data_IF_307216209837
#
_entry.id   IF_307216209837
#
_cell.length_a   1.000
_cell.length_b   1.000
_cell.length_c   1.000
_cell.angle_alpha   90.00
_cell.angle_beta   90.00
_cell.angle_gamma   90.00
#
_symmetry.space_group_name_H-M   'P 1'
#
loop_
_entity.id
_entity.type
_entity.pdbx_description
1 polymer ?
#
# COMPACT_ATOMS: atom_id res chain seq x y z
N UNK A 1 20.39 9.84 64.30
CA UNK A 1 21.27 10.31 63.99
C UNK A 1 22.56 9.63 63.02
N UNK A 2 22.11 10.69 62.02
CA UNK A 2 23.35 10.33 60.37
C UNK A 2 23.37 11.66 60.16
N UNK A 3 24.06 12.64 60.02
CA UNK A 3 23.91 14.22 59.36
C UNK A 3 23.41 14.12 57.71
N UNK A 4 22.55 15.37 57.59
CA UNK A 4 22.40 15.75 56.33
C UNK A 4 23.75 16.85 55.98
N UNK A 5 23.77 16.76 54.81
CA UNK A 5 24.99 18.22 54.68
C UNK A 5 24.82 18.64 53.05
N UNK A 6 23.90 19.61 52.98
CA UNK A 6 23.56 20.40 52.05
C UNK A 6 24.90 21.48 51.77
N UNK A 7 25.16 21.69 50.49
CA UNK A 7 24.57 21.90 48.72
C UNK A 7 25.97 22.55 48.22
N UNK A 8 26.02 22.44 47.13
CA UNK A 8 27.04 22.99 45.86
C UNK A 8 26.85 24.56 45.97
N UNK A 9 28.46 25.21 45.99
CA UNK A 9 28.70 26.63 45.55
C UNK A 9 30.04 27.22 45.10
N UNK A 10 30.50 25.81 44.55
CA UNK A 10 31.58 26.27 43.73
C UNK A 10 31.68 26.08 42.19
N UNK A 11 30.33 26.03 41.67
CA UNK A 11 30.97 26.12 39.94
C UNK A 11 29.89 27.39 39.44
N UNK A 12 29.43 28.62 40.07
CA UNK A 12 28.65 29.43 39.25
C UNK A 12 29.21 30.49 39.39
N UNK A 13 30.70 30.41 39.36
CA UNK A 13 31.44 31.77 38.70
C UNK A 13 31.98 31.88 37.36
N UNK A 14 31.88 31.50 36.57
CA UNK A 14 32.58 31.29 35.34
C UNK A 14 32.13 31.51 34.11
N UNK A 15 30.38 32.38 34.00
CA UNK A 15 29.93 32.61 33.03
C UNK A 15 29.33 33.79 32.53
N UNK A 16 29.83 34.65 33.17
CA UNK A 16 29.21 36.41 33.74
C UNK A 16 29.74 37.78 33.28
N UNK A 17 30.09 37.47 32.29
CA UNK A 17 31.20 38.42 31.60
C UNK A 17 31.07 38.33 30.22
N UNK A 18 30.02 38.86 29.66
CA UNK A 18 30.01 39.39 28.34
C UNK A 18 28.71 40.32 27.57
N UNK A 19 28.18 41.76 28.48
CA UNK A 19 27.72 42.12 28.10
C UNK A 19 28.22 43.74 28.06
N UNK A 20 28.08 44.10 26.31
CA UNK A 20 27.94 45.88 26.12
C UNK A 20 29.21 47.02 26.22
N UNK A 21 28.96 46.84 24.38
CA UNK A 21 29.26 48.00 23.85
C UNK A 21 28.29 48.00 22.34
N UNK A 22 27.23 49.17 22.51
CA UNK A 22 27.32 50.39 21.58
C UNK A 22 26.97 49.92 20.48
N UNK A 23 26.10 51.08 19.43
CA UNK A 23 25.46 52.32 19.71
C UNK A 23 24.51 52.13 18.30
N UNK A 24 23.35 52.98 18.16
CA UNK A 24 23.13 53.80 17.82
C UNK A 24 21.99 53.17 16.70
N UNK A 25 20.94 53.55 15.56
CA UNK A 25 19.91 54.37 15.83
C UNK A 25 18.61 54.19 15.42
N UNK A 26 17.30 53.94 16.18
CA UNK A 26 16.33 55.05 16.03
C UNK A 26 15.92 55.75 14.47
N UNK A 27 14.87 55.52 13.94
CA UNK A 27 13.87 56.14 13.28
C UNK A 27 12.47 55.81 13.01
N UNK A 28 11.52 56.40 13.38
CA UNK A 28 10.30 56.71 13.43
C UNK A 28 9.69 57.28 12.31
N UNK A 29 8.80 56.84 11.51
CA UNK A 29 8.67 57.60 10.24
C UNK A 29 7.35 56.98 9.90
N UNK A 30 5.95 57.76 9.57
CA UNK A 30 4.84 57.74 9.39
C UNK A 30 4.33 58.17 8.18
N UNK A 31 3.12 57.98 7.48
CA UNK A 31 1.82 59.05 6.62
C UNK A 31 2.24 58.93 4.97
N UNK A 32 1.43 58.43 4.46
CA UNK A 32 0.47 58.99 3.54
C UNK A 32 0.69 58.76 1.99
N UNK A 33 -0.17 58.60 1.43
CA UNK A 33 -0.98 58.52 -0.15
C UNK A 33 -1.06 59.11 -1.15
N UNK A 34 -0.65 58.50 -2.08
CA UNK A 34 -1.40 59.00 -3.50
C UNK A 34 -1.09 58.15 -4.40
N UNK A 35 -2.53 57.40 -4.73
CA UNK A 35 -3.30 57.08 -6.19
C UNK A 35 -1.91 57.07 -7.15
N UNK A 36 -2.50 55.93 -8.48
CA UNK A 36 -2.64 56.24 -9.35
C UNK A 36 -3.34 54.51 -10.10
N UNK A 37 -4.67 54.46 -10.25
CA UNK A 37 -5.73 54.48 -11.10
C UNK A 37 -5.39 53.01 -12.51
N UNK A 38 -6.54 52.79 -12.17
CA UNK A 38 -7.10 51.47 -12.88
C UNK A 38 -7.93 51.63 -14.32
N UNK A 39 -7.78 51.25 -15.37
CA UNK A 39 -9.11 51.41 -16.18
C UNK A 39 -10.32 50.41 -16.07
N UNK A 40 -11.33 51.05 -15.91
CA UNK A 40 -12.53 50.82 -15.85
C UNK A 40 -13.35 49.67 -17.06
N UNK A 41 -13.46 48.83 -17.19
CA UNK A 41 -15.05 48.28 -17.91
C UNK A 41 -16.13 49.09 -18.86
N UNK A 42 -16.73 49.02 -19.45
CA UNK A 42 -18.22 49.33 -19.70
C UNK A 42 -18.62 48.92 -20.89
N UNK A 43 -19.88 48.51 -20.55
CA UNK A 43 -20.73 47.25 -20.99
C UNK A 43 -21.50 47.94 -22.79
N UNK A 44 -22.45 46.77 -23.41
CA UNK A 44 -23.63 46.96 -24.18
C UNK A 44 -22.90 46.95 -25.73
N UNK A 45 -23.31 45.62 -26.35
CA UNK A 45 -24.94 45.03 -26.51
C UNK A 45 -24.48 43.77 -27.25
N UNK A 46 -25.74 42.67 -27.17
CA UNK A 46 -26.43 41.87 -27.94
C UNK A 46 -27.08 42.27 -28.70
N UNK A 47 -27.61 41.46 -30.44
CA UNK A 47 -27.72 40.33 -30.79
C UNK A 47 -27.32 40.06 -32.74
N UNK A 48 -26.98 38.92 -33.28
CA UNK A 48 -27.39 38.08 -33.20
C UNK A 48 -27.59 38.30 -34.94
N UNK A 49 -27.50 37.67 -35.94
CA UNK A 49 -26.81 36.45 -36.76
C UNK A 49 -26.35 36.58 -37.67
N UNK A 50 -25.78 35.31 -38.41
CA UNK A 50 -26.19 34.92 -39.28
C UNK A 50 -25.14 34.09 -40.58
N UNK A 51 -24.28 32.78 -40.70
CA UNK A 51 -24.36 31.87 -41.43
C UNK A 51 -23.53 32.03 -42.43
N UNK A 52 -22.67 31.33 -42.39
CA UNK A 52 -22.44 30.56 -43.35
C UNK A 52 -20.86 29.74 -43.27
N UNK A 53 -20.83 27.89 -43.82
CA UNK A 53 -19.93 26.96 -44.45
C UNK A 53 -19.81 27.60 -45.70
N UNK A 54 -18.96 27.27 -46.30
CA UNK A 54 -17.45 25.85 -46.35
C UNK A 54 -16.43 26.21 -47.31
N UNK A 55 -15.43 25.34 -46.87
CA UNK A 55 -14.27 25.28 -48.39
C UNK A 55 -14.38 25.14 -49.46
N UNK A 56 -13.43 24.86 -50.50
CA UNK A 56 -12.63 24.31 -51.12
C UNK A 56 -11.06 24.35 -50.87
N UNK A 57 -10.37 22.93 -50.87
CA UNK A 57 -9.45 21.72 -51.82
C UNK A 57 -8.97 22.42 -52.59
N UNK A 58 -7.45 22.01 -52.79
CA UNK A 58 -6.57 21.77 -53.56
C UNK A 58 -5.73 20.87 -53.46
N UNK A 59 -5.74 19.67 -54.64
CA UNK A 59 -5.07 18.42 -54.68
C UNK A 59 -3.64 18.45 -55.09
N UNK A 60 -2.95 17.16 -55.17
CA UNK A 60 -1.75 16.89 -56.21
C UNK A 60 -0.52 17.52 -55.97
N UNK A 61 0.38 16.85 -56.24
CA UNK A 61 1.08 15.71 -56.35
C UNK A 61 2.00 15.15 -56.72
N UNK A 62 2.63 13.94 -56.56
CA UNK A 62 3.77 13.13 -56.23
C UNK A 62 5.49 14.00 -57.17
N UNK A 63 6.30 13.56 -56.64
CA UNK A 63 7.52 13.11 -57.14
C UNK A 63 8.43 12.02 -56.22
N UNK A 64 8.34 10.95 -56.96
CA UNK A 64 9.27 9.85 -56.12
C UNK A 64 10.66 10.05 -56.40
N UNK A 65 11.20 9.35 -55.93
CA UNK A 65 12.96 8.58 -55.82
C UNK A 65 14.20 9.29 -55.73
N UNK A 66 14.76 8.99 -54.80
CA UNK A 66 16.16 8.64 -54.79
C UNK A 66 16.51 8.03 -53.03
N UNK A 67 17.22 6.81 -53.20
CA UNK A 67 17.52 6.03 -52.31
C UNK A 67 19.03 6.50 -51.71
N UNK A 68 19.15 6.60 -50.74
CA UNK A 68 20.44 6.96 -50.08
C UNK A 68 20.51 6.81 -48.39
N UNK A 69 20.96 5.46 -48.84
CA UNK A 69 21.69 4.82 -46.90
C UNK A 69 22.19 6.41 -45.85
N UNK A 70 21.97 6.00 -45.13
CA UNK A 70 22.78 7.14 -43.77
C UNK A 70 21.73 6.42 -41.98
N UNK A 71 22.47 5.53 -42.14
CA UNK A 71 22.29 5.39 -40.19
C UNK A 71 22.71 6.83 -39.59
N UNK A 72 22.13 7.80 -38.74
CA UNK A 72 21.82 8.12 -37.56
C UNK A 72 21.18 8.13 -36.78
N UNK A 73 20.19 7.20 -36.30
CA UNK A 73 19.28 7.30 -35.22
C UNK A 73 20.44 7.71 -34.02
N UNK A 74 19.53 9.39 -33.82
CA UNK A 74 19.35 9.54 -32.95
C UNK A 74 18.69 8.93 -31.44
N UNK A 75 19.83 8.55 -30.79
CA UNK A 75 18.98 8.36 -29.18
C UNK A 75 18.51 9.08 -28.73
N UNK A 76 17.52 9.40 -28.96
CA UNK A 76 16.49 10.26 -28.12
C UNK A 76 16.06 9.18 -26.68
N UNK A 77 16.84 9.71 -25.72
CA UNK A 77 16.75 9.55 -24.37
C UNK A 77 15.05 8.86 -24.15
N UNK A 78 14.86 7.61 -23.63
CA UNK A 78 13.58 7.09 -23.91
C UNK A 78 13.34 7.58 -21.96
N UNK A 79 12.48 8.47 -22.01
CA UNK A 79 11.75 8.68 -21.00
C UNK A 79 11.47 7.91 -20.15
N UNK A 80 11.91 7.76 -18.79
CA UNK A 80 11.80 6.08 -18.57
C UNK A 80 10.76 6.44 -17.06
N UNK A 81 9.56 6.66 -17.67
CA UNK A 81 8.00 6.33 -16.92
C UNK A 81 8.11 4.92 -16.11
N UNK A 82 7.90 5.25 -14.89
CA UNK A 82 7.93 4.33 -13.35
C UNK A 82 6.41 4.05 -13.45
N UNK A 83 5.66 2.96 -13.04
CA UNK A 83 4.63 3.01 -12.79
C UNK A 83 4.79 2.04 -11.32
N UNK A 84 4.44 2.51 -9.95
CA UNK A 84 4.37 1.83 -9.04
C UNK A 84 3.17 0.63 -9.05
N UNK A 85 3.74 0.03 -8.51
CA UNK A 85 3.23 -2.12 -8.46
C UNK A 85 3.60 -2.75 -7.02
N UNK A 86 2.37 -2.98 -6.03
CA UNK A 86 2.61 -3.94 -5.50
C UNK A 86 2.96 -5.51 -5.91
N UNK A 87 4.07 -6.03 -5.07
CA UNK A 87 4.56 -7.24 -4.98
C UNK A 87 4.92 -7.67 -3.62
N UNK A 88 4.28 -9.07 -4.04
CA UNK A 88 4.36 -9.91 -2.38
C UNK A 88 5.71 -10.66 -2.29
N UNK A 89 6.28 -10.04 -1.35
CA UNK A 89 7.63 -10.40 -0.67
C UNK A 89 7.76 -11.42 0.50
N UNK A 90 8.85 -11.72 0.60
CA UNK A 90 9.01 -12.10 2.29
C UNK A 90 9.88 -11.67 3.14
N UNK A 91 9.78 -11.18 4.11
CA UNK A 91 10.36 -10.58 5.26
C UNK A 91 11.00 -11.29 6.37
N UNK A 92 11.74 -10.76 6.77
CA UNK A 92 12.97 -10.94 7.73
C UNK A 92 12.37 -12.41 8.65
N UNK A 93 11.46 -12.05 8.56
CA UNK A 93 10.74 -13.02 10.04
C UNK A 93 10.05 -14.21 9.07
N UNK A 94 10.02 -14.44 7.21
CA UNK A 94 9.59 -15.60 6.76
C UNK A 94 7.95 -15.55 6.46
N UNK A 95 7.61 -14.14 6.88
CA UNK A 95 5.99 -13.87 5.86
C UNK A 95 6.10 -12.91 4.77
N UNK A 96 5.05 -13.56 3.93
CA UNK A 96 4.82 -12.83 2.62
C UNK A 96 3.73 -11.57 2.97
N UNK A 97 4.68 -10.84 2.54
CA UNK A 97 3.64 -9.14 2.66
C UNK A 97 3.95 -8.53 1.85
N UNK A 98 3.30 -7.27 1.31
CA UNK A 98 3.08 -6.48 -0.29
C UNK A 98 3.78 -5.47 -0.18
N UNK A 99 4.96 -5.25 -1.44
CA UNK A 99 5.58 -3.80 -1.28
C UNK A 99 5.18 -3.35 -2.35
N UNK A 100 5.35 -2.17 -2.46
CA UNK A 100 5.29 -0.99 -3.56
C UNK A 100 6.30 -1.07 -4.34
N UNK A 101 6.71 -1.36 -5.15
CA UNK A 101 7.94 -0.82 -5.99
C UNK A 101 7.62 -0.30 -7.58
N UNK A 102 8.61 0.56 -7.92
CA UNK A 102 8.64 1.57 -9.17
C UNK A 102 9.00 0.79 -9.81
N UNK A 103 7.91 0.18 -10.76
CA UNK A 103 8.55 -0.49 -11.70
C UNK A 103 8.78 0.14 -13.13
N UNK A 104 9.58 0.00 -14.30
CA UNK A 104 9.03 0.37 -15.84
C UNK A 104 8.17 0.20 -16.26
N UNK A 105 7.48 1.59 -17.18
CA UNK A 105 6.20 0.74 -17.49
C UNK A 105 6.46 -0.02 -18.61
N UNK A 106 5.38 -1.35 -18.41
CA UNK A 106 5.02 -2.45 -19.48
C UNK A 106 3.75 -2.94 -19.87
N UNK A 107 3.54 -3.26 -20.84
CA UNK A 107 2.48 -3.98 -21.51
C UNK A 107 2.29 -5.45 -21.01
N UNK A 108 3.12 -5.80 -20.74
CA UNK A 108 3.08 -7.06 -20.01
C UNK A 108 3.31 -7.36 -18.26
N UNK A 109 2.27 -6.23 -17.78
CA UNK A 109 2.60 -6.24 -15.99
C UNK A 109 2.36 -7.21 -15.33
N UNK A 110 1.71 -8.54 -15.63
CA UNK A 110 1.52 -9.73 -15.04
C UNK A 110 2.88 -10.67 -15.22
N UNK A 111 3.83 -10.74 -16.73
CA UNK A 111 4.65 -11.29 -16.68
C UNK A 111 5.95 -10.55 -15.75
N UNK A 112 5.76 -9.18 -15.74
CA UNK A 112 6.95 -8.36 -15.03
C UNK A 112 6.89 -8.37 -13.73
N UNK A 113 5.27 -8.48 -12.85
CA UNK A 113 4.99 -8.73 -11.58
C UNK A 113 5.86 -9.80 -11.28
N UNK A 114 5.99 -11.24 -11.64
CA UNK A 114 6.30 -12.25 -11.75
C UNK A 114 8.37 -12.25 -11.58
N UNK A 115 8.76 -11.64 -12.38
CA UNK A 115 9.67 -11.67 -12.85
C UNK A 115 10.67 -10.55 -11.83
N UNK A 116 10.14 -9.58 -10.83
CA UNK A 116 10.58 -8.85 -10.09
C UNK A 116 10.25 -9.60 -8.96
N UNK A 117 10.22 -10.87 -8.51
CA UNK A 117 9.95 -11.87 -7.53
C UNK A 117 10.67 -12.68 -7.73
N UNK A 118 11.50 -12.47 -8.77
CA UNK A 118 13.01 -13.68 -8.81
C UNK A 118 14.11 -13.27 -7.92
N UNK A 119 14.66 -14.19 -7.45
CA UNK A 119 15.94 -14.15 -6.71
C UNK A 119 17.03 -14.02 -7.72
N UNK A 120 17.76 -12.82 -7.14
CA UNK A 120 18.89 -12.73 -8.01
C UNK A 120 18.10 -11.77 -9.64
N UNK A 121 16.97 -11.61 -9.01
CA UNK A 121 16.57 -10.91 -10.52
C UNK A 121 16.69 -9.57 -10.54
N UNK A 122 15.74 -8.68 -11.37
CA UNK A 122 15.56 -7.56 -11.73
C UNK A 122 15.28 -6.88 -10.38
N UNK A 123 14.59 -7.21 -9.36
CA UNK A 123 14.24 -6.32 -8.22
C UNK A 123 15.24 -6.56 -7.32
N UNK A 124 16.28 -7.14 -7.11
CA UNK A 124 17.49 -6.84 -5.96
C UNK A 124 17.97 -5.63 -5.43
N UNK A 125 18.12 -4.36 -6.99
CA UNK A 125 18.40 -2.93 -6.25
C UNK A 125 17.46 -2.31 -5.78
N UNK A 126 15.91 -2.69 -5.63
CA UNK A 126 14.49 -2.40 -5.94
C UNK A 126 14.09 -2.87 -4.06
N UNK A 127 15.08 -3.91 -3.50
CA UNK A 127 14.36 -5.11 -2.30
C UNK A 127 14.20 -3.58 -1.13
N UNK A 128 13.23 -3.63 -0.45
CA UNK A 128 13.40 -2.96 0.74
C UNK A 128 14.65 -3.31 1.82
N UNK A 129 14.54 -2.55 2.56
CA UNK A 129 15.56 -3.19 3.89
C UNK A 129 14.90 -4.69 4.63
N UNK A 130 15.32 -5.73 4.85
CA UNK A 130 14.29 -6.60 5.33
C UNK A 130 13.33 -7.87 4.39
N UNK A 131 13.54 -7.35 3.08
CA UNK A 131 13.07 -8.08 2.03
C UNK A 131 13.65 -9.08 1.45
N UNK A 132 13.32 -10.04 0.51
CA UNK A 132 13.31 -10.66 -0.54
C UNK A 132 12.57 -11.67 -1.50
N UNK A 133 13.24 -11.14 -2.60
CA UNK A 133 12.77 -12.13 -3.31
C UNK A 133 12.02 -13.61 -2.96
N UNK A 134 10.92 -14.15 -3.45
CA UNK A 134 10.23 -15.11 -3.42
C UNK A 134 10.69 -16.57 -4.19
N UNK A 135 10.64 -16.17 -5.30
CA UNK A 135 11.09 -17.18 -6.34
C UNK A 135 12.39 -17.73 -6.68
N UNK A 136 12.72 -19.00 -6.85
CA UNK A 136 14.23 -19.42 -7.01
C UNK A 136 14.94 -18.73 -7.98
N UNK A 137 15.93 -18.26 -7.64
CA UNK A 137 16.74 -17.78 -8.67
C UNK A 137 17.02 -18.23 -10.03
N UNK A 138 17.03 -17.67 -11.31
CA UNK A 138 17.07 -17.92 -12.24
C UNK A 138 15.89 -18.68 -13.04
N UNK A 139 14.35 -18.28 -11.94
CA UNK A 139 13.48 -19.11 -13.03
C UNK A 139 13.15 -17.85 -13.65
N UNK A 140 12.32 -18.27 -15.32
CA UNK A 140 12.01 -17.40 -16.53
C UNK A 140 11.09 -17.51 -16.40
N UNK A 141 9.89 -16.88 -16.77
CA UNK A 141 8.33 -16.72 -16.75
C UNK A 141 8.20 -16.76 -18.23
N UNK A 142 7.74 -18.25 -18.73
CA UNK A 142 7.71 -18.80 -20.27
C UNK A 142 6.35 -18.38 -20.94
N UNK A 143 5.34 -18.08 -19.97
CA UNK A 143 4.05 -17.63 -20.83
C UNK A 143 3.10 -17.18 -19.54
N UNK A 144 2.45 -15.90 -19.41
CA UNK A 144 1.07 -16.09 -18.91
C UNK A 144 -0.13 -15.98 -19.94
N UNK A 145 -0.85 -16.92 -19.91
CA UNK A 145 -2.41 -16.91 -20.16
C UNK A 145 -4.04 -16.80 -19.27
N UNK A 146 -4.42 -15.48 -19.59
CA UNK A 146 -5.63 -15.17 -18.91
C UNK A 146 -7.05 -15.94 -19.75
N UNK A 147 -7.27 -16.46 -18.81
CA UNK A 147 -9.08 -17.63 -19.09
C UNK A 147 -10.39 -16.87 -18.74
N UNK A 148 -10.80 -16.71 -20.08
CA UNK A 148 -12.36 -16.02 -19.41
C UNK A 148 -13.27 -16.12 -18.05
N UNK A 149 -12.66 -17.52 -17.32
CA UNK A 149 -13.63 -17.94 -16.45
C UNK A 149 -12.72 -17.01 -14.60
N UNK A 150 -11.60 -16.03 -15.10
CA UNK A 150 -10.28 -15.25 -14.31
C UNK A 150 -9.41 -15.97 -13.81
N UNK A 151 -9.28 -17.36 -14.60
CA UNK A 151 -8.15 -18.50 -14.56
C UNK A 151 -6.46 -17.79 -14.94
N UNK A 152 -5.79 -17.45 -14.35
CA UNK A 152 -4.78 -17.02 -14.89
C UNK A 152 -3.58 -18.46 -15.04
N UNK A 153 -3.08 -18.91 -16.23
CA UNK A 153 -2.38 -19.78 -16.10
C UNK A 153 -0.94 -19.89 -16.39
N UNK A 154 0.27 -19.59 -15.66
CA UNK A 154 1.22 -18.94 -15.57
C UNK A 154 2.54 -20.51 -15.65
N UNK A 155 3.29 -20.28 -16.64
CA UNK A 155 4.12 -21.47 -17.32
C UNK A 155 5.42 -20.74 -17.00
N UNK A 156 6.33 -21.67 -15.71
CA UNK A 156 7.90 -21.14 -15.49
C UNK A 156 8.87 -21.70 -15.83
N UNK A 157 9.82 -21.66 -15.86
CA UNK A 157 11.25 -22.26 -16.32
C UNK A 157 11.50 -23.95 -15.42
N UNK A 158 12.35 -24.32 -15.33
CA UNK A 158 12.42 -25.76 -14.32
C UNK A 158 13.24 -25.41 -13.61
N UNK A 159 13.89 -24.00 -13.56
CA UNK A 159 14.69 -23.72 -12.09
C UNK A 159 14.06 -23.43 -11.40
N UNK A 160 11.99 -23.09 -11.17
CA UNK A 160 11.53 -23.18 -10.24
C UNK A 160 10.98 -24.28 -9.48
N UNK A 161 12.13 -25.10 -9.57
CA UNK A 161 11.78 -26.28 -8.59
C UNK A 161 12.75 -26.01 -7.65
N UNK A 162 13.95 -25.06 -7.69
CA UNK A 162 14.92 -24.92 -6.88
C UNK A 162 14.67 -24.14 -5.86
N UNK A 163 13.99 -24.44 -4.71
CA UNK A 163 13.21 -23.53 -3.73
C UNK A 163 13.30 -24.93 -2.47
N UNK A 164 13.22 -24.31 -1.28
CA UNK A 164 13.43 -25.11 0.47
C UNK A 164 11.73 -25.72 0.05
N UNK A 165 11.50 -27.01 0.63
CA UNK A 165 10.03 -27.31 1.16
C UNK A 165 9.68 -26.29 2.12
N UNK A 166 9.78 -25.96 2.96
CA UNK A 166 9.59 -24.33 3.73
C UNK A 166 8.74 -23.45 3.49
N UNK A 167 9.00 -22.85 2.06
CA UNK A 167 8.84 -22.23 1.27
C UNK A 167 7.96 -22.21 0.08
N UNK A 168 7.93 -23.05 -0.12
CA UNK A 168 6.59 -23.77 -1.09
C UNK A 168 5.14 -23.13 -0.93
N UNK A 169 5.11 -23.12 0.67
CA UNK A 169 3.30 -22.44 0.66
C UNK A 169 3.53 -20.48 0.58
N UNK A 170 4.83 -20.46 0.70
CA UNK A 170 4.83 -19.31 0.73
C UNK A 170 4.96 -18.29 -0.62
N UNK A 171 5.76 -19.16 -1.27
CA UNK A 171 6.07 -19.07 -2.91
C UNK A 171 4.20 -19.15 -3.91
N UNK A 172 3.22 -19.94 -3.20
CA UNK A 172 2.37 -20.05 -3.79
C UNK A 172 1.31 -18.85 -3.56
N UNK A 173 1.87 -18.26 -2.14
CA UNK A 173 0.54 -17.09 -1.45
C UNK A 173 1.57 -16.03 -2.19
N UNK A 174 2.41 -15.96 -2.50
CA UNK A 174 2.85 -14.57 -2.63
C UNK A 174 2.59 -14.66 -4.66
N UNK A 175 2.61 -15.42 -5.05
CA UNK A 175 2.47 -15.47 -6.38
C UNK A 175 1.01 -15.10 -6.85
N UNK A 176 0.17 -15.88 -5.86
CA UNK A 176 -1.19 -15.76 -5.82
C UNK A 176 -1.82 -14.33 -5.84
N UNK A 177 -1.45 -13.60 -4.47
CA UNK A 177 -1.79 -12.16 -4.22
C UNK A 177 -1.07 -11.25 -4.98
N UNK A 178 -0.22 -11.29 -5.16
CA UNK A 178 0.57 -10.46 -6.80
C UNK A 178 -0.03 -10.41 -7.64
N UNK A 179 -0.41 -12.03 -8.53
CA UNK A 179 -1.03 -11.89 -9.54
C UNK A 179 -2.65 -11.41 -9.84
N UNK A 180 -3.75 -12.10 -8.42
CA UNK A 180 -4.56 -11.67 -8.28
C UNK A 180 -5.33 -10.30 -7.64
N UNK A 181 -3.72 -8.99 -7.92
CA UNK A 181 -4.19 -7.48 -7.68
C UNK A 181 -4.51 -6.90 -8.50
N UNK A 182 -4.76 -7.92 -10.38
CA UNK A 182 -5.21 -7.55 -11.32
C UNK A 182 -6.92 -8.37 -11.50
N UNK A 183 -7.91 -7.27 -11.75
CA UNK A 183 -9.23 -6.96 -12.00
C UNK A 183 -10.02 -8.51 -12.24
N UNK A 184 -9.20 -8.56 -13.44
CA UNK A 184 -9.34 -10.06 -14.05
C UNK A 184 -8.64 -11.08 -13.71
N UNK A 185 -8.28 -11.42 -12.62
CA UNK A 185 -7.80 -12.31 -12.39
C UNK A 185 -8.01 -12.99 -10.57
N UNK A 186 -9.18 -14.05 -10.52
CA UNK A 186 -9.23 -14.80 -9.19
C UNK A 186 -8.53 -15.66 -8.87
N UNK A 187 -7.75 -16.37 -9.77
CA UNK A 187 -7.02 -17.58 -9.93
C UNK A 187 -5.91 -17.69 -10.37
N UNK A 188 -5.14 -18.85 -9.97
CA UNK A 188 -3.56 -19.07 -10.79
C UNK A 188 -3.66 -20.32 -11.07
N UNK A 189 -2.92 -20.93 -11.76
CA UNK A 189 -2.55 -22.01 -12.01
C UNK A 189 -1.36 -22.41 -12.84
N UNK A 190 -0.55 -22.76 -11.93
CA UNK A 190 0.86 -23.27 -12.25
C UNK A 190 1.19 -24.22 -13.53
N UNK A 191 2.23 -24.04 -14.35
CA UNK A 191 2.82 -24.84 -15.72
C UNK A 191 3.76 -24.79 -15.61
N UNK A 192 4.95 -25.80 -14.90
CA UNK A 192 6.26 -25.47 -15.55
C UNK A 192 6.97 -26.23 -16.57
N UNK A 193 7.74 -25.74 -17.63
CA UNK A 193 7.52 -25.97 -19.10
C UNK A 193 6.96 -26.41 -19.76
N UNK A 194 5.41 -25.61 -19.97
CA UNK A 194 4.13 -25.98 -20.56
C UNK A 194 3.64 -27.59 -20.42
N UNK A 195 3.93 -28.24 -18.91
CA UNK A 195 3.24 -28.55 -18.38
C UNK A 195 2.83 -28.45 -17.20
N UNK A 196 1.11 -28.85 -16.94
CA UNK A 196 0.21 -28.12 -16.09
C UNK A 196 0.84 -29.33 -14.76
N UNK A 197 0.45 -29.01 -13.79
CA UNK A 197 1.17 -28.79 -11.93
C UNK A 197 -0.27 -29.67 -11.75
N UNK A 198 -0.54 -30.45 -10.65
CA UNK A 198 -1.09 -31.01 -10.19
C UNK A 198 -1.09 -30.91 -8.79
N UNK A 199 0.35 -30.97 -8.00
CA UNK A 199 0.45 -30.41 -6.82
C UNK A 199 2.17 -29.87 -7.33
N UNK A 200 2.89 -29.03 -6.04
CA UNK A 200 3.92 -28.22 -5.90
C UNK A 200 5.39 -29.05 -5.83
N UNK A 201 5.90 -28.60 -7.11
CA UNK A 201 7.18 -30.00 -7.30
C UNK A 201 8.08 -30.62 -6.16
N UNK A 202 8.10 -29.68 -4.59
CA UNK A 202 8.78 -30.11 -3.70
C UNK A 202 8.36 -30.94 -3.08
N UNK A 203 7.28 -30.68 -2.25
CA UNK A 203 6.45 -30.61 -0.48
C UNK A 203 5.43 -31.23 -1.27
N UNK A 204 4.66 -30.81 -2.46
CA UNK A 204 3.39 -31.89 -2.62
C UNK A 204 2.18 -30.96 -2.44
N UNK A 205 2.71 -29.79 -1.91
CA UNK A 205 1.48 -29.29 -1.82
C UNK A 205 0.04 -28.93 -3.39
N UNK A 206 -0.99 -29.59 -3.01
CA UNK A 206 -2.20 -29.71 -4.08
C UNK A 206 -2.48 -28.53 -4.47
N UNK A 207 -2.52 -28.05 -6.18
CA UNK A 207 -2.87 -27.27 -6.64
C UNK A 207 -3.61 -27.41 -7.84
N UNK A 208 -4.08 -28.80 -8.18
CA UNK A 208 -5.08 -29.25 -9.18
C UNK A 208 -5.84 -28.35 -9.54
N UNK A 209 -6.89 -27.39 -8.67
CA UNK A 209 -7.71 -26.58 -8.99
C UNK A 209 -7.27 -25.12 -9.28
N UNK A 210 -6.02 -25.34 -8.75
CA UNK A 210 -5.69 -23.48 -9.19
C UNK A 210 -5.73 -22.98 -7.42
N UNK A 211 -4.84 -22.07 -7.53
CA UNK A 211 -4.98 -21.15 -5.99
C UNK A 211 -5.77 -19.55 -6.06
N UNK A 212 -5.74 -19.44 -4.58
CA UNK A 212 -7.04 -17.85 -4.79
C UNK A 212 -6.70 -17.10 -3.79
N UNK A 213 -6.77 -15.92 -3.42
CA UNK A 213 -7.05 -15.37 -2.25
C UNK A 213 -7.70 -15.89 -0.88
N UNK A 214 -9.13 -16.70 -1.38
CA UNK A 214 -9.33 -17.90 -0.46
C UNK A 214 -8.86 -18.93 0.25
N UNK A 215 -7.64 -18.82 -0.13
CA UNK A 215 -6.62 -20.13 -0.28
C UNK A 215 -6.23 -19.99 1.35
N UNK A 216 -5.86 -18.26 1.26
CA UNK A 216 -5.53 -17.45 2.20
C UNK A 216 -3.50 -17.03 2.12
N UNK A 217 -2.99 -16.89 3.39
CA UNK A 217 -1.98 -15.94 3.25
C UNK A 217 -1.29 -16.44 4.81
N UNK A 218 -0.37 -16.67 5.11
CA UNK A 218 0.69 -16.44 6.30
C UNK A 218 -0.47 -17.20 7.95
N UNK A 219 -0.87 -18.76 7.27
CA UNK A 219 -1.41 -18.88 7.87
C UNK A 219 -1.37 -19.21 9.33
N UNK A 220 -2.56 -18.51 10.28
CA UNK A 220 -1.93 -18.40 11.74
C UNK A 220 -2.82 -19.18 12.26
N UNK A 221 -2.88 -20.42 12.91
CA UNK A 221 -3.69 -21.30 13.24
C UNK A 221 -3.43 -21.79 14.72
N UNK A 222 -3.75 -21.13 15.78
CA UNK A 222 -3.73 -21.45 17.01
C UNK A 222 -4.19 -23.18 17.46
N UNK A 223 -3.33 -23.23 18.23
CA UNK A 223 -3.15 -24.96 18.84
C UNK A 223 -4.47 -25.37 19.58
N UNK A 224 -5.72 -24.69 19.52
CA UNK A 224 -6.93 -24.95 20.23
C UNK A 224 -8.16 -24.55 19.40
N UNK A 225 -7.98 -23.94 17.78
CA UNK A 225 -8.99 -23.63 16.79
C UNK A 225 -10.12 -24.84 16.00
N UNK A 226 -11.12 -24.40 16.46
CA UNK A 226 -12.22 -25.44 16.12
C UNK A 226 -12.33 -25.03 15.08
N UNK A 227 -11.76 -25.98 14.01
CA UNK A 227 -11.41 -25.39 12.43
C UNK A 227 -12.93 -25.89 11.82
N UNK A 228 -14.18 -26.63 12.65
CA UNK A 228 -15.62 -27.17 11.97
C UNK A 228 -16.13 -26.05 11.95
N UNK A 229 -15.94 -25.40 13.28
CA UNK A 229 -16.87 -24.09 13.79
C UNK A 229 -16.54 -23.15 13.31
N UNK A 230 -15.80 -22.89 13.03
CA UNK A 230 -14.77 -21.20 11.91
C UNK A 230 -14.84 -21.17 10.77
N UNK A 231 -14.33 -19.82 10.45
CA UNK A 231 -14.22 -19.20 8.83
C UNK A 231 -13.25 -18.60 8.82
N UNK A 232 -12.22 -18.83 7.65
CA UNK A 232 -10.82 -18.13 7.70
C UNK A 232 -11.44 -16.77 7.08
N UNK A 233 -10.60 -15.87 7.93
CA UNK A 233 -10.29 -14.78 7.14
C UNK A 233 -9.26 -13.95 7.28
N UNK A 234 -8.72 -13.20 6.33
CA UNK A 234 -7.44 -12.39 6.34
C UNK A 234 -7.46 -11.15 6.63
N UNK A 235 -6.36 -10.73 7.46
CA UNK A 235 -6.79 -9.51 8.41
C UNK A 235 -4.91 -9.07 8.07
N UNK A 236 -4.60 -7.54 8.49
CA UNK A 236 -3.79 -7.10 8.13
C UNK A 236 -2.91 -6.77 9.44
N UNK A 237 -1.77 -7.16 9.99
CA UNK A 237 -1.04 -6.73 11.22
C UNK A 237 0.28 -5.92 10.73
N UNK A 238 0.35 -4.90 11.90
CA UNK A 238 2.22 -3.85 11.38
C UNK A 238 3.02 -5.27 11.91
N UNK A 239 4.55 -5.12 11.13
CA UNK A 239 5.39 -5.41 11.43
C UNK A 239 6.34 -4.86 11.19
N UNK A 240 7.23 -4.68 12.03
CA UNK A 240 8.39 -3.34 12.29
C UNK A 240 9.64 -4.18 11.53
N UNK A 241 10.37 -3.38 10.70
CA UNK A 241 12.05 -3.96 10.52
C UNK A 241 12.78 -2.48 11.16
N UNK A 242 13.46 -2.77 11.80
CA UNK A 242 14.27 -1.34 12.19
C UNK A 242 13.40 -0.04 12.31
N UNK A 243 13.06 1.15 11.57
CA UNK A 243 12.44 2.22 11.51
C UNK A 243 11.01 2.19 10.61
N UNK A 244 11.62 1.26 9.70
CA UNK A 244 10.16 0.66 8.78
C UNK A 244 8.95 -0.05 9.17
N UNK A 245 7.43 0.76 9.60
CA UNK A 245 6.22 -0.10 9.92
C UNK A 245 5.57 -0.78 8.40
N UNK A 246 5.50 -1.74 8.20
CA UNK A 246 4.84 -2.44 7.38
C UNK A 246 3.63 -3.62 7.26
N UNK A 247 2.77 -3.47 6.89
CA UNK A 247 1.43 -4.58 7.09
C UNK A 247 1.84 -6.26 6.59
N UNK A 248 1.34 -6.82 7.25
CA UNK A 248 1.19 -8.23 6.79
C UNK A 248 0.48 -8.92 7.02
N UNK A 249 -0.83 -9.58 5.86
CA UNK A 249 -1.89 -10.29 5.65
C UNK A 249 -1.49 -11.57 6.65
N UNK A 250 -2.53 -12.00 7.19
CA UNK A 250 -2.43 -13.05 8.30
C UNK A 250 -4.12 -13.74 8.20
N UNK A 251 -3.87 -14.64 7.40
CA UNK A 251 -5.28 -16.11 7.59
C UNK A 251 -5.45 -16.50 8.63
N UNK A 252 -6.23 -15.84 9.38
CA UNK A 252 -6.61 -16.50 11.02
C UNK A 252 -8.12 -16.79 10.95
N UNK A 253 -8.67 -17.81 11.96
CA UNK A 253 -10.05 -18.11 12.08
C UNK A 253 -11.19 -17.70 13.29
N UNK A 254 -12.32 -17.48 12.25
CA UNK A 254 -13.35 -16.94 13.74
C UNK A 254 -14.40 -17.81 13.38
N UNK A 255 -15.26 -17.56 14.87
CA UNK A 255 -15.86 -18.54 15.10
C UNK A 255 -17.40 -18.10 13.71
N UNK A 256 -17.88 -19.24 13.33
CA UNK A 256 -19.01 -19.13 12.22
C UNK A 256 -20.41 -18.30 12.48
N UNK A 257 -20.68 -17.72 11.95
CA UNK A 257 -22.42 -17.35 12.00
C UNK A 257 -21.96 -15.95 12.66
N UNK A 258 -20.96 -14.99 12.85
CA UNK A 258 -21.01 -13.60 12.92
C UNK A 258 -21.10 -13.22 11.61
N UNK A 259 -21.47 -11.71 11.63
CA UNK A 259 -21.68 -10.89 10.91
C UNK A 259 -19.72 -10.81 10.18
N UNK A 260 -19.96 -10.89 8.94
CA UNK A 260 -18.46 -11.34 8.68
C UNK A 260 -17.44 -10.03 8.55
N UNK A 261 -17.68 -8.64 8.42
CA UNK A 261 -17.36 -7.52 8.72
C UNK A 261 -16.82 -7.36 10.09
N UNK A 262 -18.29 -7.58 10.93
CA UNK A 262 -17.64 -7.66 12.88
C UNK A 262 -16.87 -8.75 13.12
N UNK A 263 -16.67 -9.65 12.00
CA UNK A 263 -15.94 -10.80 12.42
C UNK A 263 -14.45 -10.59 11.74
N UNK A 264 -14.11 -9.97 10.80
CA UNK A 264 -12.81 -9.76 10.61
C UNK A 264 -12.12 -8.95 11.33
N UNK A 265 -12.88 -7.72 12.15
CA UNK A 265 -12.63 -6.25 12.67
C UNK A 265 -12.77 -7.23 14.44
N UNK A 266 -13.17 -7.56 14.51
CA UNK A 266 -12.90 -8.40 16.35
C UNK A 266 -11.57 -9.56 16.13
N UNK A 267 -10.97 -10.08 14.45
CA UNK A 267 -10.21 -10.78 14.71
C UNK A 267 -8.43 -9.49 14.60
N UNK A 268 -8.93 -8.46 14.43
CA UNK A 268 -7.91 -7.79 14.37
C UNK A 268 -7.57 -6.79 15.90
N UNK A 269 -9.00 -6.76 16.99
CA UNK A 269 -9.22 -6.51 17.75
C UNK A 269 -8.65 -7.49 18.82
N UNK A 270 -8.73 -8.51 18.39
CA UNK A 270 -8.22 -9.71 19.13
C UNK A 270 -6.58 -9.94 19.12
N UNK A 271 -6.15 -9.35 18.17
CA UNK A 271 -4.59 -9.58 17.87
C UNK A 271 -3.95 -10.63 17.08
N UNK A 272 -2.46 -10.34 16.42
CA UNK A 272 -1.65 -11.40 16.15
C UNK A 272 -1.75 -12.42 17.28
N UNK A 273 -1.46 -13.97 16.95
CA UNK A 273 -0.77 -14.94 17.71
C UNK A 273 0.55 -14.51 18.53
N UNK A 274 0.41 -14.73 19.72
CA UNK A 274 1.31 -14.46 20.96
C UNK A 274 2.11 -15.00 20.68
N UNK A 275 3.39 -14.63 20.56
CA UNK A 275 4.82 -14.61 20.48
C UNK A 275 4.93 -14.46 18.81
N UNK A 276 4.38 -14.02 17.58
CA UNK A 276 4.52 -13.37 16.72
C UNK A 276 5.20 -12.58 16.25
N UNK A 277 6.14 -11.90 15.37
CA UNK A 277 6.74 -10.99 14.97
C UNK A 277 5.79 -9.54 14.82
N UNK A 278 4.28 -10.03 14.56
CA UNK A 278 3.72 -9.19 14.38
C UNK A 278 2.94 -7.90 15.67
N UNK A 279 2.99 -7.04 15.41
CA UNK A 279 2.05 -5.97 16.69
C UNK A 279 0.53 -5.76 16.26
N UNK A 280 0.09 -5.65 17.67
CA UNK A 280 -1.34 -5.33 17.80
C UNK A 280 -1.25 -3.71 17.62
N UNK A 281 -2.43 -3.65 16.58
CA UNK A 281 -2.42 -2.77 15.88
C UNK A 281 -3.35 -1.70 16.90
N UNK A 282 -3.84 -2.04 17.56
CA UNK A 282 -5.06 -1.19 18.85
C UNK A 282 -4.86 -1.43 20.20
N UNK A 283 -5.01 -0.33 20.95
CA UNK A 283 -4.96 -0.40 22.21
C UNK A 283 -5.95 -1.17 23.21
N UNK A 284 -5.71 -1.55 24.51
CA UNK A 284 -6.36 -2.59 24.98
C UNK A 284 -7.86 -1.87 25.76
N UNK A 285 -8.61 -2.34 25.48
CA UNK A 285 -9.74 -2.30 26.11
C UNK A 285 -10.55 -1.55 24.21
N UNK A 286 -10.02 -1.59 23.55
CA UNK A 286 -10.89 -0.76 22.07
C UNK A 286 -12.31 -1.95 21.81
N UNK A 287 -13.10 -1.30 21.61
CA UNK A 287 -14.31 -2.45 21.08
C UNK A 287 -14.80 -1.45 20.05
N UNK A 288 -15.65 -3.11 19.15
CA UNK A 288 -16.32 -2.35 18.06
C UNK A 288 -17.79 -1.90 18.94
N UNK A 289 -18.37 -1.20 18.15
CA UNK A 289 -19.50 -0.53 18.68
C UNK A 289 -20.61 -0.96 17.68
N UNK A 290 -20.44 -0.99 16.35
CA UNK A 290 -21.31 -1.21 15.12
C UNK A 290 -20.63 -1.29 14.05
N UNK A 291 -20.88 -2.19 12.61
CA UNK A 291 -20.21 -1.76 11.41
C UNK A 291 -21.71 -1.67 10.26
N UNK A 292 -21.25 -1.17 9.13
CA UNK A 292 -22.65 -0.46 8.45
C UNK A 292 -22.18 -0.56 6.94
N UNK A 293 -22.26 -1.63 6.06
CA UNK A 293 -21.83 -1.61 4.75
C UNK A 293 -23.20 -0.71 3.97
N UNK A 294 -22.92 0.39 3.39
CA UNK A 294 -23.66 1.17 2.56
C UNK A 294 -22.79 1.60 1.30
N UNK A 295 -22.81 1.46 -0.03
CA UNK A 295 -22.51 1.95 -1.18
C UNK A 295 -21.50 1.31 -1.42
N UNK A 296 -20.51 0.25 -1.28
CA UNK A 296 -19.21 0.48 -0.77
C UNK A 296 -18.14 0.84 0.19
N UNK A 297 -19.21 1.75 1.06
CA UNK A 297 -18.22 2.50 1.99
C UNK A 297 -18.93 1.47 3.38
N UNK A 298 -17.87 1.23 3.88
CA UNK A 298 -17.86 0.28 5.51
C UNK A 298 -17.94 1.31 6.78
N UNK A 299 -18.84 1.64 7.09
CA UNK A 299 -18.40 2.54 8.19
C UNK A 299 -18.07 1.57 9.13
N UNK A 300 -17.36 1.58 10.14
CA UNK A 300 -16.80 0.55 11.58
C UNK A 300 -16.87 2.17 12.53
N UNK A 301 -17.65 1.78 13.90
CA UNK A 301 -17.88 2.24 14.80
C UNK A 301 -17.36 1.99 16.15
N UNK A 302 -16.04 2.69 16.85
CA UNK A 302 -15.63 1.89 17.99
C UNK A 302 -15.68 2.75 18.98
N UNK A 303 -15.31 2.22 20.55
CA UNK A 303 -15.11 3.50 21.21
C UNK A 303 -13.88 3.89 21.67
N UNK A 304 -14.09 5.13 22.61
CA UNK A 304 -12.81 6.27 22.54
C UNK A 304 -11.09 5.38 22.46
N UNK A 305 -11.42 3.90 23.31
CA UNK A 305 -9.71 3.53 23.41
C UNK A 305 -9.26 3.07 22.50
N UNK A 306 -9.51 3.05 21.19
CA UNK A 306 -9.28 3.07 19.92
C UNK A 306 -8.33 4.00 19.31
N UNK A 307 -8.74 4.90 19.99
CA UNK A 307 -7.26 6.32 19.72
C UNK A 307 -6.20 6.20 20.39
N UNK A 308 -5.10 6.96 20.19
CA UNK A 308 -3.77 6.89 20.89
C UNK A 308 -4.01 8.25 21.47
N UNK A 309 -4.44 9.47 21.41
CA UNK A 309 -4.49 10.51 22.10
C UNK A 309 -5.97 11.28 21.67
N UNK A 310 -6.66 11.64 23.21
CA UNK A 310 -8.09 12.04 23.39
C UNK A 310 -8.00 13.33 23.63
N UNK A 311 -7.39 13.65 24.09
CA UNK A 311 -7.81 15.17 25.04
C UNK A 311 -7.11 16.56 24.51
N UNK A 312 -6.50 16.17 23.21
CA UNK A 312 -5.77 17.84 22.43
C UNK A 312 -6.39 16.97 21.09
N UNK A 313 -5.94 16.35 20.41
CA UNK A 313 -6.44 15.81 19.02
C UNK A 313 -6.69 14.37 19.02
N UNK A 314 -8.25 13.94 18.89
CA UNK A 314 -8.54 12.04 19.43
C UNK A 314 -7.79 12.18 17.91
N UNK A 315 -7.18 11.22 18.19
CA UNK A 315 -5.95 10.56 16.76
C UNK A 315 -6.05 9.06 17.16
N UNK A 316 -6.09 8.31 15.49
CA UNK A 316 -6.41 7.16 15.13
C UNK A 316 -4.58 7.06 14.84
N UNK A 317 -4.13 5.49 15.61
CA UNK A 317 -2.38 5.80 14.39
C UNK A 317 -2.61 5.20 13.35
N UNK A 318 -1.48 5.63 12.41
CA UNK A 318 -1.58 5.18 11.35
C UNK A 318 -1.51 3.76 10.44
N UNK A 319 -0.56 2.46 11.61
CA UNK A 319 -0.95 1.24 11.61
C UNK A 319 -2.30 0.78 11.91
N UNK A 320 -2.99 1.43 12.56
CA UNK A 320 -4.25 1.04 13.48
C UNK A 320 -5.49 1.01 12.11
N UNK A 321 -5.08 2.38 11.12
CA UNK A 321 -5.89 3.16 10.19
C UNK A 321 -5.43 2.14 8.79
N UNK A 322 -4.54 1.94 8.63
CA UNK A 322 -3.80 0.70 7.60
C UNK A 322 -4.24 -1.03 7.70
N UNK A 323 -3.99 -1.23 9.32
CA UNK A 323 -4.64 -2.37 9.25
C UNK A 323 -6.22 -2.84 9.29
N UNK A 324 -7.36 -1.81 9.80
CA UNK A 324 -8.85 -1.53 9.10
C UNK A 324 -8.84 -1.17 7.83
N UNK A 325 -8.23 -0.40 7.53
CA UNK A 325 -8.49 -0.47 5.48
C UNK A 325 -8.09 -1.74 4.59
N UNK A 326 -6.76 -1.90 4.88
CA UNK A 326 -5.82 -3.38 3.98
C UNK A 326 -6.91 -4.46 4.09
N UNK A 327 -7.41 -4.42 5.64
CA UNK A 327 -7.99 -5.77 5.37
C UNK A 327 -9.58 -5.66 4.96
N UNK A 328 -10.60 -4.75 5.56
CA UNK A 328 -11.57 -4.61 4.88
C UNK A 328 -11.93 -4.43 3.26
N UNK A 329 -10.85 -3.60 2.87
CA UNK A 329 -10.95 -3.55 1.37
C UNK A 329 -10.42 -4.72 0.81
N UNK A 330 -9.45 -5.39 1.44
CA UNK A 330 -9.78 -7.09 0.55
C UNK A 330 -10.77 -7.76 0.30
N UNK A 331 -11.89 -7.42 0.54
CA UNK A 331 -13.56 -7.83 0.51
C UNK A 331 -14.09 -7.05 -0.60
N UNK A 332 -14.54 -7.90 -2.02
CA UNK A 332 -14.81 -7.17 -3.14
C UNK A 332 -15.76 -6.24 -3.03
N UNK A 333 -16.69 -6.52 -1.72
CA UNK A 333 -18.14 -5.26 -2.42
C UNK A 333 -17.53 -4.17 -0.96
N UNK A 334 -16.54 -3.75 -1.09
CA UNK A 334 -15.64 -2.63 0.18
C UNK A 334 -15.03 -1.95 -0.78
N UNK A 335 -15.15 -0.74 -1.04
CA UNK A 335 -14.36 0.06 -1.89
C UNK A 335 -13.43 1.40 -0.72
N UNK A 336 -13.98 1.40 0.41
CA UNK A 336 -13.52 2.08 1.66
C UNK A 336 -13.71 1.49 3.08
N UNK A 337 -13.34 2.60 3.88
CA UNK A 337 -13.41 2.95 5.61
C UNK A 337 -13.81 3.46 5.56
N UNK A 338 -15.10 3.97 6.18
CA UNK A 338 -14.70 5.39 7.97
C UNK A 338 -15.03 4.73 8.99
N UNK A 339 -14.32 5.47 9.41
CA UNK A 339 -14.01 5.17 11.50
C UNK A 339 -14.64 6.31 12.05
N UNK A 340 -15.57 5.62 13.15
CA UNK A 340 -15.97 6.60 13.90
C UNK A 340 -15.90 6.24 14.89
N UNK A 341 -15.84 7.12 15.85
CA UNK A 341 -15.54 6.81 17.38
C UNK A 341 -16.27 7.36 18.54
N UNK A 342 -17.04 6.79 19.20
CA UNK A 342 -17.82 7.23 20.14
C UNK A 342 -17.49 8.15 21.04
N UNK A 343 -18.62 9.16 21.13
CA UNK A 343 -18.05 10.65 22.03
C UNK A 343 -16.93 11.63 20.93
N UNK A 344 -16.52 11.27 19.81
CA UNK A 344 -16.21 12.64 19.19
C UNK A 344 -16.44 13.01 17.67
N UNK A 345 -16.56 14.11 17.18
CA UNK A 345 -17.31 14.46 16.22
C UNK A 345 -16.47 14.70 15.17
N UNK A 346 -14.78 14.44 15.41
CA UNK A 346 -13.19 14.32 14.51
C UNK A 346 -12.45 13.53 14.98
N UNK A 347 -12.00 12.45 14.04
CA UNK A 347 -10.74 12.01 14.23
C UNK A 347 -9.96 12.29 13.68
N UNK A 348 -8.66 12.27 14.07
CA UNK A 348 -7.38 12.42 12.85
C UNK A 348 -6.40 11.62 12.74
N UNK A 349 -5.77 11.58 11.18
CA UNK A 349 -4.20 10.74 11.48
C UNK A 349 -3.10 11.04 12.36
N UNK A 350 -1.95 10.34 12.50
CA UNK A 350 -1.01 11.04 13.01
C UNK A 350 -0.63 12.49 12.37
N UNK A 351 -0.53 12.61 11.39
CA UNK A 351 -0.22 13.57 10.62
C UNK A 351 -1.21 15.21 10.77
N UNK A 352 -2.04 14.65 11.79
CA UNK A 352 -3.16 15.15 12.41
C UNK A 352 -4.25 16.03 11.20
N UNK A 353 -4.04 15.14 10.43
CA UNK A 353 -5.40 16.02 8.95
C UNK A 353 -6.72 14.96 9.73
N UNK A 354 -7.79 15.63 9.53
CA UNK A 354 -9.34 14.94 9.37
C UNK A 354 -9.48 13.76 8.96
N UNK A 355 -9.38 12.57 9.40
CA UNK A 355 -10.46 11.32 8.32
C UNK A 355 -12.17 11.84 8.41
N UNK A 356 -12.01 12.90 7.87
CA UNK A 356 -13.56 13.28 7.52
C UNK A 356 -13.88 12.41 6.29
N UNK A 357 -13.56 12.24 5.50
CA UNK A 357 -14.14 11.50 3.78
C UNK A 357 -13.50 9.79 4.69
N UNK A 358 -13.92 8.84 3.83
CA UNK A 358 -13.86 7.54 4.12
C UNK A 358 -12.11 7.01 3.23
N UNK A 359 -11.73 6.21 4.04
CA UNK A 359 -10.42 5.99 2.90
C UNK A 359 -10.40 4.73 2.41
N UNK A 360 -9.60 5.37 0.95
CA UNK A 360 -9.24 3.71 0.57
C UNK A 360 -8.41 3.06 0.66
N UNK A 361 -8.07 1.95 0.05
CA UNK A 361 -6.91 1.41 0.05
C UNK A 361 -5.32 2.04 -0.65
N UNK A 362 -6.04 2.93 -1.88
CA UNK A 362 -5.09 3.58 -2.36
C UNK A 362 -4.44 4.62 -1.29
N UNK A 363 -5.14 5.43 -0.57
CA UNK A 363 -4.83 6.21 0.29
C UNK A 363 -3.81 5.62 1.41
N UNK A 364 -3.88 5.07 1.26
CA UNK A 364 -2.52 3.70 2.41
C UNK A 364 -1.54 3.08 1.62
N UNK A 365 -1.52 2.64 0.63
CA UNK A 365 -0.47 2.27 -0.24
C UNK A 365 0.58 3.65 -0.61
N UNK A 366 -0.23 5.06 -0.88
CA UNK A 366 0.57 6.19 -1.40
C UNK A 366 0.91 6.93 -0.16
N UNK A 367 0.43 6.23 1.16
CA UNK A 367 1.14 7.01 2.07
C UNK A 367 2.50 6.27 2.83
N UNK A 368 2.78 5.01 2.35
CA UNK A 368 4.02 4.44 2.45
C UNK A 368 4.75 4.79 1.47
N UNK A 369 4.76 5.61 0.57
CA UNK A 369 5.53 6.11 -0.35
C UNK A 369 6.26 7.07 -0.03
N UNK A 370 5.86 7.83 1.11
CA UNK A 370 6.28 8.79 1.07
C UNK A 370 7.20 9.22 2.14
#
# INVERSE_FOLDING_TARGET
MKNYGYKPFILAVLLLLSAGLLSGCLFEGEQSLEKMDTPEEAVTTTPDPSSDEPQPEGEGENTEGEEGEGTEGTEGDASSATVAREVYLMDANGMVAPQTLELPASEEVATQALEYMVKDGPVTNLLPNGFEAVLPAGTEILGVNAKEDGTLVVDVSEEFKNYAAEDEEKILQAMTYTLTQFENVKRIKLWINGHEQQVMPVDGTPISKGISRADGINHSVGNNTDIMNSEAVTVYFPAQNGEQVYQVPVTTRVAKGSDEYTAMVQALLEGPELGSALMNPFNEGAELVNSKLENGVLTVSFNENILTSVEEQPSLSDAALASLVMSLTDQADIESVEVHVDGTEHVFNEAGEPLAEPVTRQDINGAEAM
#
